data_IF_424152068394
#
_entry.id   IF_424152068394
#
_cell.length_a   1.000
_cell.length_b   1.000
_cell.length_c   1.000
_cell.angle_alpha   90.00
_cell.angle_beta   90.00
_cell.angle_gamma   90.00
#
_symmetry.space_group_name_H-M   'P 1'
#
loop_
_entity.id
_entity.type
_entity.pdbx_description
1 polymer ?
#
# COMPACT_ATOMS: atom_id res chain seq x y z
N UNK A 1 9.18 13.36 -13.15
CA UNK A 1 9.77 11.80 -12.65
C UNK A 1 8.74 11.46 -12.02
N UNK A 2 8.01 10.14 -12.69
CA UNK A 2 7.01 9.81 -11.68
C UNK A 2 7.70 8.51 -11.05
N UNK A 3 7.52 8.44 -9.88
CA UNK A 3 7.89 7.30 -8.93
C UNK A 3 9.21 7.35 -8.59
N UNK A 4 9.64 6.35 -7.60
CA UNK A 4 10.37 6.20 -7.25
C UNK A 4 11.21 4.69 -7.41
N UNK A 5 12.58 4.33 -8.05
CA UNK A 5 12.83 2.51 -7.96
C UNK A 5 11.60 2.40 -9.73
N UNK A 6 12.09 2.94 -10.92
CA UNK A 6 11.39 2.66 -11.68
C UNK A 6 11.41 1.53 -12.61
N UNK A 7 11.30 1.36 -13.95
CA UNK A 7 11.51 0.05 -14.54
C UNK A 7 12.89 0.36 -15.09
N UNK A 8 13.84 0.44 -13.75
CA UNK A 8 15.52 0.21 -14.39
C UNK A 8 15.95 -0.78 -14.18
N UNK A 9 15.45 -2.30 -13.79
CA UNK A 9 15.61 -3.68 -13.92
C UNK A 9 16.80 -3.99 -13.26
N UNK A 10 17.47 -5.11 -12.96
CA UNK A 10 17.96 -6.15 -12.13
C UNK A 10 19.72 -5.40 -11.95
N UNK A 11 19.68 -5.06 -13.80
CA UNK A 11 21.30 -4.07 -13.48
C UNK A 11 21.23 -3.21 -12.71
N UNK A 12 20.40 -2.03 -12.42
CA UNK A 12 20.21 -1.08 -11.56
C UNK A 12 20.72 -1.02 -9.93
N UNK A 13 21.06 0.08 -9.30
CA UNK A 13 21.61 -0.24 -8.11
C UNK A 13 20.40 0.03 -7.31
N UNK A 14 20.47 -0.74 -5.90
CA UNK A 14 18.56 -1.01 -5.54
C UNK A 14 18.08 -1.44 -5.63
N UNK A 15 16.73 -1.43 -4.78
CA UNK A 15 15.85 -2.52 -4.73
C UNK A 15 14.60 -1.95 -6.11
N UNK A 16 14.11 -3.17 -6.99
CA UNK A 16 12.76 -2.98 -7.68
C UNK A 16 11.85 -3.16 -7.06
N UNK A 17 10.72 -1.90 -7.56
CA UNK A 17 9.42 -2.18 -6.70
C UNK A 17 8.43 -2.65 -7.63
N UNK A 18 7.75 -3.69 -7.32
CA UNK A 18 7.14 -4.36 -8.49
C UNK A 18 5.98 -4.64 -7.32
N UNK A 19 4.71 -5.40 -8.24
CA UNK A 19 3.45 -5.80 -7.57
C UNK A 19 3.45 -7.26 -8.82
N UNK A 20 2.49 -7.83 -8.29
CA UNK A 20 1.68 -9.27 -8.97
C UNK A 20 0.22 -9.45 -8.92
N UNK A 21 -0.67 -9.27 -7.91
CA UNK A 21 -1.91 -9.69 -7.46
C UNK A 21 -2.64 -7.99 -7.79
N UNK A 22 -4.01 -8.29 -9.07
CA UNK A 22 -4.28 -7.33 -9.47
C UNK A 22 -5.77 -7.50 -9.93
N UNK A 23 -6.05 -9.06 -10.36
CA UNK A 23 -7.21 -9.63 -11.31
C UNK A 23 -8.24 -9.86 -10.29
N UNK A 24 -7.90 -10.36 -8.35
CA UNK A 24 -9.33 -10.45 -7.84
C UNK A 24 -9.10 -11.76 -7.36
N UNK A 25 -10.08 -12.20 -6.44
CA UNK A 25 -9.84 -13.59 -5.83
C UNK A 25 -9.57 -15.01 -6.47
N UNK A 26 -9.73 -15.04 -7.53
CA UNK A 26 -9.41 -16.47 -8.40
C UNK A 26 -7.84 -15.98 -8.94
N UNK A 27 -6.99 -14.90 -8.93
CA UNK A 27 -5.50 -15.18 -8.84
C UNK A 27 -4.50 -15.47 -7.98
N UNK A 28 -4.27 -16.89 -8.45
CA UNK A 28 -3.15 -17.51 -7.46
C UNK A 28 -1.86 -16.73 -8.23
N UNK A 29 -0.79 -17.26 -6.80
CA UNK A 29 0.20 -16.71 -7.08
C UNK A 29 1.00 -17.17 -8.89
N UNK A 30 0.78 -18.33 -9.18
CA UNK A 30 0.79 -19.15 -10.31
C UNK A 30 0.44 -17.86 -11.32
N UNK A 31 -0.66 -17.76 -11.61
CA UNK A 31 -1.20 -16.84 -12.65
C UNK A 31 -0.86 -15.15 -12.87
N UNK A 32 -0.15 -14.83 -12.15
CA UNK A 32 0.04 -13.26 -12.06
C UNK A 32 0.71 -12.83 -13.22
N UNK A 33 0.79 -11.19 -13.52
CA UNK A 33 2.03 -10.56 -14.05
C UNK A 33 2.38 -10.07 -13.57
N UNK A 34 3.78 -10.05 -13.49
CA UNK A 34 4.53 -9.05 -12.40
C UNK A 34 4.99 -7.96 -13.01
N UNK A 35 4.73 -6.84 -12.63
CA UNK A 35 4.38 -5.62 -13.30
C UNK A 35 5.04 -4.23 -12.27
N UNK A 36 5.96 -2.83 -12.91
CA UNK A 36 6.29 -2.49 -12.34
C UNK A 36 5.81 -1.57 -11.40
N UNK A 37 6.20 -0.73 -9.98
CA UNK A 37 4.71 -0.43 -9.19
C UNK A 37 5.04 1.43 -10.35
N UNK A 38 5.82 1.54 -10.84
CA UNK A 38 6.45 2.78 -11.57
C UNK A 38 6.06 2.23 -13.05
N UNK A 39 5.19 2.66 -13.73
CA UNK A 39 4.97 2.22 -14.84
C UNK A 39 5.43 2.79 -15.77
N UNK A 40 6.12 2.87 -16.69
CA UNK A 40 7.08 4.76 -17.74
C UNK A 40 6.39 4.17 -19.08
N UNK A 41 5.78 2.74 -19.18
CA UNK A 41 5.28 2.39 -20.25
C UNK A 41 6.70 1.93 -21.40
N UNK A 42 7.71 1.54 -20.91
CA UNK A 42 9.01 0.94 -21.24
C UNK A 42 9.16 -0.75 -21.69
N UNK A 43 8.52 -1.33 -20.84
CA UNK A 43 8.21 -2.62 -21.04
C UNK A 43 6.79 -3.02 -20.91
N UNK A 44 6.32 -4.47 -21.17
CA UNK A 44 4.94 -4.80 -21.59
C UNK A 44 4.42 -4.62 -22.72
N UNK A 45 3.08 -4.17 -22.86
CA UNK A 45 2.39 -3.48 -23.94
C UNK A 45 2.58 -1.72 -24.41
N UNK A 46 1.85 -1.60 -25.26
CA UNK A 46 1.56 -0.22 -25.28
C UNK A 46 1.18 0.41 -24.44
N UNK A 47 0.52 -0.04 -23.64
CA UNK A 47 0.10 0.68 -22.37
C UNK A 47 1.14 0.64 -21.26
N UNK A 48 2.40 -0.01 -21.59
CA UNK A 48 2.76 -0.99 -20.26
C UNK A 48 2.27 -2.30 -20.37
N UNK A 49 1.93 -2.20 -18.77
CA UNK A 49 0.83 -3.32 -17.92
C UNK A 49 -0.56 -2.88 -17.56
N UNK A 50 -0.85 -1.32 -17.55
CA UNK A 50 -1.89 -0.89 -17.50
C UNK A 50 -3.28 -1.33 -18.03
N UNK A 51 -3.43 -1.54 -19.28
CA UNK A 51 -4.44 -1.87 -19.78
C UNK A 51 -4.68 -3.80 -19.54
N UNK A 52 -3.91 -4.71 -19.03
CA UNK A 52 -3.73 -5.76 -17.75
C UNK A 52 -4.87 -5.51 -17.00
N UNK A 53 -5.11 -4.31 -16.43
CA UNK A 53 -5.93 -4.82 -15.30
C UNK A 53 -7.06 -3.66 -14.92
N UNK A 54 -6.80 -2.30 -15.77
CA UNK A 54 -8.08 -1.40 -15.54
C UNK A 54 -7.91 -0.63 -17.04
N UNK A 55 -9.41 -0.91 -17.63
CA UNK A 55 -9.57 -0.45 -18.73
C UNK A 55 -10.30 0.79 -18.68
N UNK A 56 -9.21 1.42 -19.47
CA UNK A 56 -9.62 3.38 -19.65
C UNK A 56 -9.45 3.18 -21.13
N UNK A 57 -9.88 4.78 -21.63
CA UNK A 57 -10.38 5.42 -22.58
C UNK A 57 -8.65 5.69 -23.52
N UNK A 58 -7.55 6.37 -22.07
CA UNK A 58 -6.36 6.69 -22.42
C UNK A 58 -5.55 6.07 -21.51
N UNK A 59 -4.21 5.89 -21.29
CA UNK A 59 -3.16 5.44 -20.29
C UNK A 59 -2.39 6.49 -20.27
N UNK A 60 -1.89 6.79 -18.52
CA UNK A 60 -0.75 7.90 -18.66
C UNK A 60 0.27 6.63 -18.22
N UNK A 61 1.89 6.91 -18.25
CA UNK A 61 3.09 6.90 -17.25
C UNK A 61 2.83 7.25 -16.02
N UNK A 62 2.53 6.39 -14.47
CA UNK A 62 2.12 6.55 -13.88
C UNK A 62 2.88 5.35 -12.52
N UNK A 63 2.50 6.05 -11.60
CA UNK A 63 2.82 4.80 -10.04
C UNK A 63 2.03 4.64 -9.21
N UNK A 64 2.08 3.76 -8.64
CA UNK A 64 0.92 2.49 -8.04
C UNK A 64 1.88 2.35 -7.07
N UNK A 65 1.91 2.23 -5.41
CA UNK A 65 2.43 1.21 -4.16
C UNK A 65 0.73 0.27 -3.27
N UNK A 66 1.54 -0.30 -2.78
CA UNK A 66 0.16 -0.79 -2.07
C UNK A 66 0.74 -1.39 -0.88
N UNK A 67 -0.52 -0.77 0.46
CA UNK A 67 0.91 -1.21 1.80
C UNK A 67 0.05 -2.83 1.93
N UNK A 68 0.97 -3.41 2.65
CA UNK A 68 0.48 -4.68 3.84
C UNK A 68 0.16 -3.91 5.15
N UNK A 69 -1.29 -3.91 5.43
CA UNK A 69 -1.45 -3.27 6.74
C UNK A 69 -0.55 -4.17 8.20
N UNK A 70 -0.82 -5.36 7.84
CA UNK A 70 -0.32 -6.44 9.02
C UNK A 70 1.59 -6.22 9.14
N UNK A 71 1.84 -5.74 8.22
CA UNK A 71 3.37 -5.23 8.26
C UNK A 71 4.16 -4.70 8.75
N UNK A 72 2.96 -3.43 8.39
CA UNK A 72 3.89 -1.83 8.94
C UNK A 72 3.15 -1.94 10.26
N UNK A 73 1.90 -2.76 10.87
CA UNK A 73 1.33 -3.13 12.13
C UNK A 73 2.06 -3.68 13.07
N UNK A 74 3.06 -4.48 12.22
CA UNK A 74 3.84 -5.22 12.86
C UNK A 74 5.23 -5.13 13.30
N UNK A 75 5.56 -3.58 12.19
CA UNK A 75 6.66 -2.78 12.33
C UNK A 75 6.16 -1.82 13.89
N UNK A 76 5.13 -1.42 14.25
CA UNK A 76 4.75 -0.35 15.12
C UNK A 76 4.77 -1.17 16.87
N UNK A 77 4.32 -2.79 16.58
CA UNK A 77 4.27 -3.55 17.25
C UNK A 77 5.63 -3.76 17.67
N UNK A 78 6.81 -4.15 16.94
CA UNK A 78 8.57 -4.07 17.11
C UNK A 78 8.91 -2.94 17.78
N UNK A 79 8.82 -1.41 17.17
CA UNK A 79 9.37 -0.28 18.23
C UNK A 79 8.47 0.02 19.54
N UNK A 80 7.16 -0.54 19.72
CA UNK A 80 6.34 -0.68 20.64
C UNK A 80 7.25 -1.68 22.32
N UNK A 81 8.10 -2.57 21.80
CA UNK A 81 8.46 -3.22 22.75
C UNK A 81 10.05 -2.78 22.58
N UNK A 82 10.80 -2.93 21.74
CA UNK A 82 12.17 -1.39 21.64
C UNK A 82 12.17 -0.20 22.73
N UNK A 83 11.08 0.29 22.62
CA UNK A 83 10.64 1.46 23.70
C UNK A 83 10.50 1.05 24.66
N UNK A 84 9.79 0.09 25.47
CA UNK A 84 9.74 -0.83 26.46
C UNK A 84 10.77 -1.45 26.98
N UNK A 85 12.04 -1.30 26.54
CA UNK A 85 13.16 -2.37 26.85
C UNK A 85 13.86 -1.03 26.84
N UNK A 86 14.13 -0.30 25.89
CA UNK A 86 15.46 1.09 26.18
C UNK A 86 15.05 2.20 27.00
N UNK A 87 13.85 1.86 27.45
CA UNK A 87 13.49 2.85 28.71
C UNK A 87 13.71 1.90 30.45
N UNK A 88 13.68 0.42 29.85
CA UNK A 88 13.60 0.02 31.34
C UNK A 88 15.17 0.09 31.43
N UNK A 89 16.06 -0.30 30.50
CA UNK A 89 17.48 0.43 30.48
C UNK A 89 18.15 1.43 30.80
N UNK A 90 17.09 2.58 30.58
CA UNK A 90 17.56 4.11 31.02
C UNK A 90 18.01 4.33 29.57
N UNK A 91 17.70 3.83 28.33
CA UNK A 91 18.07 4.35 27.51
C UNK A 91 17.09 5.01 26.45
N UNK A 92 16.17 4.89 26.55
CA UNK A 92 15.12 5.24 25.37
C UNK A 92 15.45 6.31 24.45
N UNK A 93 16.44 7.16 24.94
CA UNK A 93 16.59 8.55 23.90
C UNK A 93 17.39 7.88 22.62
N UNK A 94 18.34 7.16 23.06
CA UNK A 94 19.00 6.56 22.09
C UNK A 94 18.17 6.14 20.42
N UNK A 95 16.70 5.84 20.64
CA UNK A 95 15.78 4.93 20.08
C UNK A 95 14.74 5.63 19.53
N UNK A 96 14.84 7.53 20.32
CA UNK A 96 13.34 7.78 19.84
C UNK A 96 13.40 8.66 18.55
N UNK A 97 14.53 8.52 17.82
CA UNK A 97 14.07 8.89 15.95
C UNK A 97 13.43 7.40 15.42
N UNK A 98 13.89 6.22 15.74
CA UNK A 98 13.22 5.63 15.71
C UNK A 98 11.77 5.45 15.84
N UNK A 99 11.40 5.43 17.02
CA UNK A 99 9.88 5.46 17.49
C UNK A 99 9.32 6.49 16.95
N UNK A 100 9.71 7.74 16.67
CA UNK A 100 8.77 8.61 16.16
C UNK A 100 8.74 8.42 14.35
N UNK A 101 9.48 7.81 13.91
CA UNK A 101 9.29 7.14 12.60
C UNK A 101 7.95 5.86 12.98
N UNK A 102 8.18 4.91 13.52
CA UNK A 102 6.59 3.70 13.62
C UNK A 102 5.67 4.77 14.22
N UNK A 103 5.62 5.72 15.07
CA UNK A 103 4.43 6.69 14.84
C UNK A 103 3.79 7.30 13.75
N UNK A 104 4.75 7.94 13.26
CA UNK A 104 4.05 8.52 11.59
C UNK A 104 3.71 7.43 10.54
N UNK A 105 4.20 5.83 10.84
CA UNK A 105 3.97 4.82 10.08
C UNK A 105 2.12 4.22 10.26
N UNK A 106 1.91 4.77 12.20
CA UNK A 106 0.61 4.38 12.38
C UNK A 106 -0.41 5.41 12.17
N UNK A 107 0.43 6.68 11.77
CA UNK A 107 -0.47 7.75 11.41
C UNK A 107 -1.11 7.51 9.86
N UNK A 108 0.08 7.35 8.93
CA UNK A 108 -0.33 6.58 7.88
C UNK A 108 -0.95 5.36 7.19
N UNK A 109 -1.16 4.17 8.58
CA UNK A 109 -2.35 3.25 8.45
C UNK A 109 -3.30 3.58 8.63
N UNK A 110 -3.79 3.91 9.60
CA UNK A 110 -5.04 4.62 8.88
C UNK A 110 -5.53 4.57 7.65
N UNK A 111 -4.89 5.02 7.04
CA UNK A 111 -5.95 4.39 5.36
C UNK A 111 -6.20 2.87 5.22
N UNK A 112 -5.65 2.20 5.98
CA UNK A 112 -6.39 0.71 5.99
C UNK A 112 -7.81 0.43 6.86
N UNK A 113 -8.09 1.95 7.76
CA UNK A 113 -9.14 1.26 8.16
C UNK A 113 -10.68 2.01 7.43
N UNK A 114 -10.35 2.33 6.14
CA UNK A 114 -11.45 2.94 5.41
C UNK A 114 -11.98 1.47 4.34
N UNK A 115 -12.94 1.63 4.20
CA UNK A 115 -13.99 1.24 2.46
C UNK A 115 -12.86 1.23 1.34
N UNK A 116 -12.63 0.93 0.66
CA UNK A 116 -11.29 1.10 -0.86
C UNK A 116 -12.32 2.24 -1.33
N UNK A 117 -13.31 2.05 -1.43
CA UNK A 117 -13.85 3.77 -1.80
C UNK A 117 -14.34 4.51 -1.38
N UNK A 118 -14.37 4.72 0.13
CA UNK A 118 -14.77 5.33 1.08
C UNK A 118 -15.89 5.42 1.21
N UNK A 119 -17.25 4.26 0.77
CA UNK A 119 -18.48 3.87 0.89
C UNK A 119 -18.86 4.33 2.47
N UNK A 120 -19.72 4.13 3.05
CA UNK A 120 -20.61 4.22 4.02
C UNK A 120 -20.56 2.81 4.46
N UNK A 121 -20.21 2.65 6.09
CA UNK A 121 -20.17 1.05 6.58
C UNK A 121 -21.53 0.78 6.98
N UNK A 122 -21.52 -0.38 6.52
CA UNK A 122 -22.62 -1.36 7.39
C UNK A 122 -23.80 -1.47 5.71
N UNK A 123 -24.42 -2.48 5.60
CA UNK A 123 -25.45 -3.13 4.66
C UNK A 123 -25.44 -2.30 3.23
N UNK A 124 -23.57 -2.36 2.95
CA UNK A 124 -23.16 -1.36 1.80
C UNK A 124 -23.31 -2.74 0.73
N UNK A 125 -24.56 -3.20 -0.16
CA UNK A 125 -24.66 -4.01 -1.06
C UNK A 125 -24.91 -3.84 -2.34
N UNK A 126 -24.56 -4.01 -3.60
CA UNK A 126 -24.67 -3.11 -4.61
C UNK A 126 -23.81 -1.70 -4.72
N UNK A 127 -23.01 -1.60 -5.65
CA UNK A 127 -21.82 -0.54 -5.83
C UNK A 127 -22.67 0.36 -6.03
N UNK A 128 -23.40 1.11 -7.11
CA UNK A 128 -24.46 1.63 -7.24
C UNK A 128 -25.19 2.41 -6.24
N UNK A 129 -25.66 1.41 -5.33
CA UNK A 129 -26.86 1.68 -3.76
C UNK A 129 -26.29 2.18 -3.28
N UNK A 130 -24.83 1.53 -2.70
CA UNK A 130 -24.10 2.25 -1.26
C UNK A 130 -23.82 3.55 -1.24
N UNK A 131 -24.70 4.11 -0.52
CA UNK A 131 -23.83 5.39 -0.18
C UNK A 131 -22.66 6.28 0.00
N UNK A 132 -21.66 6.89 -0.67
CA UNK A 132 -21.13 7.53 -0.30
C UNK A 132 -20.75 7.77 1.39
N UNK A 133 -19.43 7.67 1.80
CA UNK A 133 -19.37 8.02 3.36
C UNK A 133 -19.16 9.61 3.42
N UNK A 134 -19.10 10.15 4.91
CA UNK A 134 -18.54 11.08 5.21
C UNK A 134 -17.94 11.30 6.67
N UNK A 135 -16.97 12.14 6.91
CA UNK A 135 -16.47 11.32 7.94
C UNK A 135 -15.46 10.60 7.95
N UNK A 136 -15.70 10.24 9.01
CA UNK A 136 -15.49 8.63 9.77
C UNK A 136 -16.50 7.50 9.59
N UNK A 137 -17.17 7.55 9.12
CA UNK A 137 -18.42 6.93 8.91
C UNK A 137 -18.34 5.23 7.69
N UNK A 138 -16.87 5.63 6.92
CA UNK A 138 -16.46 5.03 5.92
C UNK A 138 -15.11 3.86 6.56
N UNK A 139 -15.26 4.42 8.29
CA UNK A 139 -13.99 3.28 8.93
C UNK A 139 -14.56 2.41 9.12
N UNK A 140 -14.08 1.05 9.10
CA UNK A 140 -14.40 0.10 9.76
C UNK A 140 -13.76 -0.31 11.12
N UNK A 141 -12.75 0.49 11.34
CA UNK A 141 -11.74 0.37 12.37
C UNK A 141 -10.96 -1.05 12.45
N UNK A 142 -10.61 -1.63 11.28
CA UNK A 142 -9.83 -2.86 11.60
C UNK A 142 -8.76 -2.79 10.17
N UNK A 143 -7.69 -3.52 10.38
CA UNK A 143 -6.55 -3.62 9.36
C UNK A 143 -7.31 -4.26 8.38
N UNK A 144 -7.60 -3.64 7.36
CA UNK A 144 -8.10 -3.47 5.53
C UNK A 144 -7.32 -3.77 4.59
#
# INVERSE_FOLDING_TARGET
>A
KAGTGAEQGPTASGPCYINSYQRGSQESVWETVPQPTTDLMTYGGTNGYLDLFVKDTSYSKQWKYTNAPDADARAIQAAYWAYKWATAQGNAGSISASVAKAAKMGDFLRYSMFDKYFKKIGNCVGASACSAGSGRNSQHYLLG
#
